data_IF_352815831539
#
_entry.id   IF_352815831539
#
_cell.length_a   1.000
_cell.length_b   1.000
_cell.length_c   1.000
_cell.angle_alpha   90.00
_cell.angle_beta   90.00
_cell.angle_gamma   90.00
#
_symmetry.space_group_name_H-M   'P 1'
#
loop_
_entity.id
_entity.type
_entity.pdbx_description
1 polymer ?
#
# COMPACT_ATOMS: atom_id res chain seq x y z
N UNK A 1 30.43 18.62 -4.24
CA UNK A 1 28.80 19.09 -3.52
C UNK A 1 28.28 17.90 -5.09
N UNK A 2 28.00 16.60 -4.45
CA UNK A 2 26.73 15.97 -3.77
C UNK A 2 27.54 14.90 -3.22
N UNK A 3 27.66 14.15 -2.20
CA UNK A 3 27.34 13.55 -1.05
C UNK A 3 25.84 12.42 -1.43
N UNK A 4 25.52 11.72 -1.53
CA UNK A 4 24.63 10.81 -0.87
C UNK A 4 23.44 10.40 -1.93
N UNK A 5 24.11 8.62 -2.19
CA UNK A 5 23.35 7.65 -2.96
C UNK A 5 23.34 6.44 -2.77
N UNK A 6 23.76 6.13 -1.78
CA UNK A 6 23.67 4.80 -0.73
C UNK A 6 23.13 5.16 0.34
N UNK A 7 21.94 5.33 0.20
CA UNK A 7 20.84 5.39 1.72
C UNK A 7 19.44 4.72 1.55
N UNK A 8 19.48 4.10 0.68
CA UNK A 8 17.97 3.44 0.25
C UNK A 8 17.96 2.35 1.34
N UNK A 9 19.07 1.63 2.25
CA UNK A 9 18.38 -0.03 2.79
C UNK A 9 17.98 0.07 4.21
N UNK A 10 17.74 1.70 4.47
CA UNK A 10 16.84 1.63 5.91
C UNK A 10 15.76 2.51 5.94
N UNK A 11 15.41 3.02 4.72
CA UNK A 11 14.38 3.98 4.45
C UNK A 11 13.09 3.45 4.13
N UNK A 12 11.95 3.27 5.21
CA UNK A 12 10.39 3.01 4.68
C UNK A 12 9.78 3.88 3.28
N UNK A 13 9.66 3.35 2.59
CA UNK A 13 8.64 4.34 1.39
C UNK A 13 7.56 4.79 1.59
N UNK A 14 6.93 4.06 3.08
CA UNK A 14 5.38 3.94 2.85
C UNK A 14 5.19 5.18 4.40
N UNK A 15 6.49 5.26 5.11
CA UNK A 15 6.69 6.47 5.95
C UNK A 15 7.46 7.50 5.80
N UNK A 16 8.35 7.47 4.86
CA UNK A 16 9.31 7.98 3.99
C UNK A 16 10.57 8.23 5.73
N UNK A 17 10.16 7.24 6.71
CA UNK A 17 11.20 7.56 7.63
C UNK A 17 11.74 6.54 7.86
N UNK A 18 13.10 6.66 9.10
CA UNK A 18 14.32 4.99 9.52
C UNK A 18 12.57 4.00 9.40
N UNK A 19 13.52 2.85 9.00
CA UNK A 19 12.27 1.30 9.12
C UNK A 19 12.65 1.08 10.74
N UNK A 20 11.60 1.15 11.48
CA UNK A 20 11.33 0.60 13.20
C UNK A 20 10.90 -1.04 12.70
N UNK A 21 11.51 -2.00 13.36
CA UNK A 21 11.43 -3.43 13.15
C UNK A 21 10.82 -3.64 11.62
N UNK A 22 11.78 -3.55 10.81
CA UNK A 22 11.64 -3.80 9.40
C UNK A 22 11.35 -5.67 8.98
N UNK A 23 10.75 -5.63 8.07
CA UNK A 23 9.96 -6.50 7.68
C UNK A 23 10.27 -6.70 5.80
N UNK A 24 10.51 -8.10 5.72
CA UNK A 24 10.51 -8.13 4.12
C UNK A 24 9.54 -9.33 3.96
N UNK A 25 9.08 -8.34 2.24
CA UNK A 25 8.15 -9.37 1.60
C UNK A 25 8.48 -10.62 1.25
N UNK A 26 7.61 -11.64 0.87
CA UNK A 26 7.75 -12.95 0.70
C UNK A 26 8.35 -13.39 -1.41
N UNK A 27 7.71 -12.03 -1.70
CA UNK A 27 8.06 -12.27 -3.23
C UNK A 27 8.79 -10.88 -3.74
N UNK A 28 9.07 -10.49 -2.79
CA UNK A 28 10.77 -9.17 -3.01
C UNK A 28 11.27 -9.03 -1.92
N UNK A 29 12.40 -7.74 -2.28
CA UNK A 29 13.25 -8.23 -0.88
C UNK A 29 13.38 -6.42 -0.50
N UNK A 30 11.64 -5.78 -0.76
CA UNK A 30 12.02 -4.72 -0.80
C UNK A 30 11.44 -4.85 1.16
N UNK A 31 12.22 -3.66 2.11
CA UNK A 31 12.10 -3.40 3.42
C UNK A 31 11.15 -2.19 3.54
N UNK A 32 10.44 -2.44 4.66
CA UNK A 32 9.25 -1.77 5.05
C UNK A 32 9.18 -1.76 7.08
N UNK A 33 8.62 -1.25 7.47
CA UNK A 33 8.34 -1.19 9.09
C UNK A 33 7.40 -2.19 8.83
N UNK A 34 7.02 -2.99 10.06
CA UNK A 34 6.03 -3.98 10.48
C UNK A 34 4.61 -2.97 10.55
N UNK A 35 4.52 -2.18 11.30
CA UNK A 35 2.98 -1.26 11.05
C UNK A 35 2.86 -0.81 9.77
N UNK A 36 3.73 0.10 8.85
CA UNK A 36 3.49 0.45 7.54
C UNK A 36 2.47 -0.59 6.91
N UNK A 37 3.76 -2.05 6.39
CA UNK A 37 3.34 -2.95 5.48
C UNK A 37 1.87 -3.76 6.36
N UNK A 38 1.79 -3.54 7.61
CA UNK A 38 0.64 -3.90 8.07
C UNK A 38 -0.77 -3.88 7.35
N UNK A 39 -0.80 -2.54 7.50
CA UNK A 39 -1.64 -1.45 7.69
C UNK A 39 -1.83 -1.72 5.51
N UNK A 40 -0.73 -1.41 5.34
CA UNK A 40 -0.95 -1.59 3.38
C UNK A 40 -1.56 -3.26 3.29
N UNK A 41 -1.52 -4.34 3.32
CA UNK A 41 -1.71 -5.39 3.00
C UNK A 41 -3.37 -5.35 3.37
N UNK A 42 -3.55 -4.47 4.14
CA UNK A 42 -5.63 -4.71 4.60
C UNK A 42 -5.90 -4.24 3.37
N UNK A 43 -5.35 -3.65 2.51
CA UNK A 43 -5.90 -2.64 1.07
C UNK A 43 -5.01 -3.17 -0.14
N UNK A 44 -4.10 -3.53 -0.23
CA UNK A 44 -3.65 -4.12 -1.16
C UNK A 44 -2.52 -5.17 -0.98
N UNK A 45 -2.20 -6.12 -1.74
CA UNK A 45 -1.28 -7.11 -1.96
C UNK A 45 -0.01 -7.27 -2.87
N UNK A 46 -0.26 -5.99 -3.17
CA UNK A 46 0.66 -5.38 -4.27
C UNK A 46 2.08 -4.79 -3.48
N UNK A 47 3.44 -5.36 -3.86
CA UNK A 47 4.36 -4.17 -2.78
C UNK A 47 4.52 -2.91 -2.87
N UNK A 48 4.98 -2.01 -2.22
CA UNK A 48 4.52 -0.48 -2.94
C UNK A 48 5.91 0.00 -3.49
N UNK A 49 6.10 -0.74 -3.30
CA UNK A 49 7.85 -0.39 -4.37
C UNK A 49 8.07 -0.71 -5.67
N UNK A 50 7.58 -2.22 -6.01
CA UNK A 50 8.06 -3.01 -7.59
C UNK A 50 6.54 -3.45 -7.85
N UNK A 51 5.27 -3.26 -6.91
CA UNK A 51 4.11 -3.61 -7.35
C UNK A 51 4.03 -5.04 -7.49
N UNK A 52 4.72 -5.79 -7.02
CA UNK A 52 4.77 -7.39 -6.87
C UNK A 52 4.08 -8.04 -6.13
N UNK A 53 3.49 -8.92 -6.35
CA UNK A 53 2.42 -9.49 -5.62
C UNK A 53 2.53 -10.04 -4.04
N UNK A 54 2.39 -9.84 -3.09
CA UNK A 54 2.88 -11.00 -2.24
C UNK A 54 1.83 -11.52 -1.50
N UNK A 55 1.86 -12.68 -0.38
CA UNK A 55 1.04 -13.16 0.32
C UNK A 55 1.48 -13.30 1.81
N UNK A 56 2.65 -13.11 2.17
CA UNK A 56 2.76 -12.62 3.02
C UNK A 56 4.17 -12.34 3.44
N UNK A 57 4.60 -11.75 4.92
CA UNK A 57 5.75 -11.02 5.18
C UNK A 57 6.40 -11.24 6.34
N UNK A 58 7.34 -10.98 6.68
CA UNK A 58 8.83 -12.05 7.68
C UNK A 58 9.18 -10.15 8.44
N UNK A 59 8.99 -10.15 10.00
CA UNK A 59 9.73 -9.76 10.92
C UNK A 59 11.26 -9.82 10.66
N UNK A 60 12.18 -8.89 10.76
CA UNK A 60 13.37 -8.91 10.79
C UNK A 60 14.03 -8.69 12.03
N UNK A 61 14.63 -9.39 13.37
CA UNK A 61 15.10 -9.30 14.52
C UNK A 61 16.92 -9.00 14.11
N UNK A 62 17.17 -8.39 15.05
CA UNK A 62 18.72 -8.61 15.26
C UNK A 62 19.76 -9.45 16.00
N UNK A 63 18.85 -10.12 16.67
CA UNK A 63 19.30 -11.33 17.77
C UNK A 63 19.21 -12.61 17.01
N UNK A 64 20.70 -13.06 16.92
CA UNK A 64 21.64 -13.88 16.49
C UNK A 64 21.30 -15.59 16.58
N UNK A 65 19.68 -15.43 17.67
CA UNK A 65 18.93 -16.54 18.01
C UNK A 65 17.41 -16.41 17.45
N UNK A 66 17.01 -15.83 17.22
CA UNK A 66 15.76 -15.72 15.98
C UNK A 66 15.15 -16.47 15.10
N UNK A 67 13.68 -17.16 15.47
CA UNK A 67 12.69 -17.51 15.23
C UNK A 67 12.10 -16.22 14.19
N UNK A 68 12.45 -16.34 12.81
CA UNK A 68 11.51 -15.32 11.74
C UNK A 68 9.98 -15.41 12.14
N UNK A 69 9.32 -14.43 12.04
CA UNK A 69 7.66 -14.08 12.50
C UNK A 69 6.99 -13.89 11.33
N UNK A 70 6.40 -15.36 10.55
CA UNK A 70 5.79 -15.15 9.57
C UNK A 70 4.38 -14.23 9.58
N UNK A 71 4.09 -13.48 8.77
CA UNK A 71 2.71 -12.77 8.93
C UNK A 71 1.97 -12.80 7.77
N UNK A 72 0.98 -13.44 7.32
CA UNK A 72 -0.15 -13.58 6.38
C UNK A 72 -0.91 -12.32 5.93
N UNK A 73 -0.87 -12.04 5.04
CA UNK A 73 -1.96 -10.79 4.59
C UNK A 73 -3.48 -11.04 4.78
N UNK A 74 -4.36 -10.37 5.04
CA UNK A 74 -5.66 -10.20 5.41
C UNK A 74 -6.26 -10.76 4.07
N UNK A 75 -7.45 -11.36 3.93
CA UNK A 75 -8.08 -11.25 2.86
C UNK A 75 -8.48 -10.02 2.70
N UNK A 76 -8.17 -9.40 1.11
CA UNK A 76 -8.43 -8.20 0.78
C UNK A 76 -10.71 -8.35 0.59
N UNK A 77 -11.22 -8.01 1.51
CA UNK A 77 -12.78 -8.33 1.51
C UNK A 77 -13.31 -6.70 0.78
N UNK A 78 -13.03 -6.77 -0.50
CA UNK A 78 -14.04 -5.73 -1.26
C UNK A 78 -15.61 -5.65 -0.81
N UNK A 79 -16.22 -5.17 0.09
CA UNK A 79 -17.52 -5.38 0.33
C UNK A 79 -18.33 -4.74 -0.48
N UNK A 80 -19.73 -5.67 -1.20
CA UNK A 80 -20.24 -4.89 -2.53
C UNK A 80 -21.10 -3.66 -2.00
N UNK A 81 -21.17 -3.36 -0.92
CA UNK A 81 -21.74 -1.97 -0.59
C UNK A 81 -20.79 -0.49 -0.91
N UNK A 82 -19.31 -0.91 -0.87
CA UNK A 82 -18.26 0.13 -1.45
C UNK A 82 -18.48 0.53 -2.47
N UNK A 83 -18.84 -0.80 -3.30
CA UNK A 83 -18.84 -0.89 -4.83
C UNK A 83 -20.05 0.31 -5.37
N UNK A 84 -21.23 -0.15 -4.93
CA UNK A 84 -22.48 0.84 -4.93
C UNK A 84 -22.09 2.09 -4.51
N UNK A 85 -21.74 2.40 -3.44
CA UNK A 85 -21.13 3.71 -3.05
C UNK A 85 -20.57 4.56 -4.14
N UNK A 86 -19.43 3.66 -4.87
CA UNK A 86 -19.08 4.41 -5.73
C UNK A 86 -19.64 4.73 -7.10
N UNK A 87 -20.35 3.67 -7.65
CA UNK A 87 -21.33 3.94 -8.59
C UNK A 87 -22.56 4.70 -8.33
N UNK A 88 -22.76 4.81 -7.07
CA UNK A 88 -23.62 6.19 -6.98
C UNK A 88 -23.06 7.66 -7.30
N UNK A 89 -21.60 8.06 -6.76
CA UNK A 89 -21.06 9.15 -6.83
C UNK A 89 -20.69 9.06 -8.02
N UNK A 90 -20.89 8.43 -9.52
CA UNK A 90 -20.62 8.43 -10.54
C UNK A 90 -21.74 8.88 -11.21
N UNK A 91 -22.73 8.99 -10.73
CA UNK A 91 -24.47 8.96 -11.21
C UNK A 91 -24.17 10.67 -10.89
N UNK A 92 -24.08 11.25 -9.70
CA UNK A 92 -23.75 12.55 -9.58
C UNK A 92 -23.24 13.44 -10.56
N UNK A 93 -21.98 13.02 -10.75
CA UNK A 93 -20.94 13.63 -11.48
C UNK A 93 -21.67 13.62 -12.89
N UNK A 94 -22.06 12.52 -13.77
CA UNK A 94 -23.06 12.56 -14.74
C UNK A 94 -23.92 13.37 -14.93
N UNK A 95 -25.07 13.50 -13.75
CA UNK A 95 -25.75 14.62 -13.97
C UNK A 95 -25.91 15.82 -13.92
N UNK A 96 -24.79 16.51 -13.19
CA UNK A 96 -23.89 17.64 -13.30
C UNK A 96 -23.20 18.11 -14.82
N UNK A 97 -22.65 17.09 -15.25
CA UNK A 97 -22.06 16.96 -16.54
C UNK A 97 -23.22 16.67 -17.86
N UNK A 98 -24.23 16.67 -17.55
CA UNK A 98 -25.35 16.65 -18.17
C UNK A 98 -26.15 18.01 -18.61
N UNK A 99 -25.92 18.29 -17.49
CA UNK A 99 -27.09 20.02 -16.56
C UNK A 99 -25.93 21.23 -17.51
N UNK A 100 -24.36 20.63 -17.52
CA UNK A 100 -23.81 21.92 -17.58
C UNK A 100 -24.06 21.69 -19.48
N UNK A 101 -23.74 20.67 -19.91
CA UNK A 101 -24.24 20.49 -21.55
C UNK A 101 -25.20 20.95 -22.21
N UNK A 102 -26.29 21.24 -20.88
CA UNK A 102 -27.61 21.94 -21.58
C UNK A 102 -27.73 23.14 -21.40
N UNK A 103 -26.88 23.91 -20.79
CA UNK A 103 -26.24 25.60 -20.27
C UNK A 103 -25.60 26.17 -21.04
N UNK A 104 -24.37 25.25 -22.28
CA UNK A 104 -23.85 25.30 -23.17
C UNK A 104 -24.10 25.57 -24.90
N UNK A 105 -25.93 25.60 -24.70
CA UNK A 105 -26.69 25.24 -25.87
C UNK A 105 -27.77 26.92 -25.90
N UNK A 106 -27.22 27.73 -25.12
CA UNK A 106 -28.36 28.61 -25.22
C UNK A 106 -27.07 30.10 -25.13
#
# INVERSE_FOLDING_TARGET
MDISSKQSDMKCVICLSFASNQVRLDQCSHLFCFACINKWSEKSHQCPQCRVMFSCFYELKNDPKINIKKHEAPKIINNSEDQRLMALADIDNTYYDLILQQIDFI
#
